data_IF_650219655404
#
_entry.id   IF_650219655404
#
_cell.length_a   1.000
_cell.length_b   1.000
_cell.length_c   1.000
_cell.angle_alpha   90.00
_cell.angle_beta   90.00
_cell.angle_gamma   90.00
#
_symmetry.space_group_name_H-M   'P 1'
#
loop_
_entity.id
_entity.type
_entity.pdbx_description
1 polymer ?
#
# COMPACT_ATOMS: atom_id res chain seq x y z
N UNK A 1 36.30 -25.52 16.98
CA UNK A 1 35.30 -25.16 17.16
C UNK A 1 35.71 -23.87 17.25
N UNK A 2 34.80 -23.08 16.26
CA UNK A 2 33.53 -22.08 16.75
C UNK A 2 32.55 -22.13 16.15
N UNK A 3 31.19 -22.69 15.93
CA UNK A 3 29.89 -22.82 14.52
C UNK A 3 29.67 -21.50 15.01
N UNK A 4 29.74 -20.12 14.57
CA UNK A 4 29.39 -18.88 14.63
C UNK A 4 28.00 -18.66 13.93
N UNK A 5 27.01 -19.69 14.52
CA UNK A 5 25.17 -19.71 14.38
C UNK A 5 25.04 -18.38 14.11
N UNK A 6 24.99 -17.96 12.74
CA UNK A 6 23.77 -16.59 12.37
C UNK A 6 22.78 -16.74 12.50
N UNK A 7 21.72 -17.62 13.22
CA UNK A 7 20.86 -17.16 13.99
C UNK A 7 20.33 -16.35 14.98
N UNK A 8 20.04 -15.01 13.45
CA UNK A 8 19.04 -13.80 14.21
C UNK A 8 17.91 -14.01 13.91
N UNK A 9 17.33 -14.97 14.57
CA UNK A 9 15.85 -15.01 14.98
C UNK A 9 14.67 -14.03 13.52
N UNK A 10 14.00 -14.30 12.86
CA UNK A 10 12.76 -14.22 12.75
C UNK A 10 11.92 -12.95 13.98
N UNK A 11 12.44 -11.78 13.65
CA UNK A 11 12.02 -11.22 14.72
C UNK A 11 10.74 -10.50 13.33
N UNK A 12 9.23 -10.97 12.94
CA UNK A 12 8.65 -10.35 12.41
C UNK A 12 7.94 -9.08 13.23
N UNK A 13 8.59 -7.97 13.02
CA UNK A 13 8.14 -6.13 13.70
C UNK A 13 7.48 -6.42 12.54
N UNK A 14 6.25 -5.49 12.53
CA UNK A 14 5.63 -4.93 11.37
C UNK A 14 6.31 -3.97 11.31
N UNK A 15 6.94 -3.81 10.12
CA UNK A 15 7.40 -2.94 9.48
C UNK A 15 6.87 -1.73 9.51
N UNK A 16 7.82 -0.62 10.60
CA UNK A 16 6.99 0.34 11.11
C UNK A 16 7.13 1.22 9.57
N UNK A 17 5.61 1.48 9.40
CA UNK A 17 5.92 2.92 7.93
C UNK A 17 6.22 4.07 8.27
N UNK A 18 6.89 4.15 7.02
CA UNK A 18 7.36 5.41 7.20
C UNK A 18 6.99 6.39 7.08
N UNK A 19 6.68 7.80 7.25
CA UNK A 19 5.74 9.00 7.54
C UNK A 19 4.75 9.14 6.18
N UNK A 20 5.46 8.86 5.12
CA UNK A 20 4.46 9.03 4.04
C UNK A 20 3.75 7.85 3.26
N UNK A 21 4.07 7.13 4.07
CA UNK A 21 3.47 5.49 3.65
C UNK A 21 2.15 5.41 4.94
N UNK A 22 2.71 5.80 5.88
CA UNK A 22 1.31 5.89 6.91
C UNK A 22 0.44 7.26 6.90
N UNK A 23 1.02 8.82 5.90
CA UNK A 23 -0.24 9.25 5.04
C UNK A 23 -0.96 8.91 4.25
N UNK A 24 -0.55 7.54 2.88
CA UNK A 24 -0.90 6.99 2.13
C UNK A 24 -2.25 5.99 2.95
N UNK A 25 -1.73 5.23 3.69
CA UNK A 25 -2.82 4.50 4.98
C UNK A 25 -3.59 5.33 5.25
N UNK A 26 -3.59 6.35 5.77
CA UNK A 26 -4.70 7.37 6.62
C UNK A 26 -5.45 7.66 5.49
N UNK A 27 -5.42 7.37 4.26
CA UNK A 27 -6.47 7.90 3.02
C UNK A 27 -7.48 6.56 3.42
N UNK A 28 -7.31 5.66 3.72
CA UNK A 28 -7.98 4.22 3.55
C UNK A 28 -8.49 3.76 5.24
N UNK A 29 -9.71 5.03 5.77
CA UNK A 29 -10.04 4.80 6.94
C UNK A 29 -11.29 3.22 7.13
N UNK A 30 -11.77 3.10 6.08
CA UNK A 30 -13.04 1.99 5.88
C UNK A 30 -12.58 1.06 4.57
N UNK A 31 -12.91 -0.33 4.61
CA UNK A 31 -12.82 -0.82 3.65
C UNK A 31 -13.51 -0.88 2.92
N UNK A 32 -14.54 -0.58 2.29
CA UNK A 32 -15.09 0.03 0.89
C UNK A 32 -14.46 1.49 0.66
N UNK A 33 -14.08 1.98 1.04
CA UNK A 33 -13.09 3.13 0.88
C UNK A 33 -12.02 2.44 -0.51
N UNK A 34 -12.08 3.06 -1.83
CA UNK A 34 -11.54 2.28 -3.17
C UNK A 34 -11.34 4.11 -3.77
N UNK A 35 -9.41 3.63 -3.57
CA UNK A 35 -8.91 5.21 -4.53
C UNK A 35 -8.13 4.71 -5.36
N UNK A 36 -8.22 5.69 -6.48
CA UNK A 36 -6.76 5.49 -6.86
C UNK A 36 -5.67 6.14 -6.99
N UNK A 37 -4.37 5.75 -7.52
CA UNK A 37 -3.26 6.45 -6.89
C UNK A 37 -2.91 7.79 -7.49
N UNK A 38 -3.85 8.14 -8.32
CA UNK A 38 -4.48 9.94 -8.44
C UNK A 38 -5.32 10.23 -7.46
N UNK A 39 -6.39 9.78 -6.91
CA UNK A 39 -7.02 10.25 -5.69
C UNK A 39 -6.40 10.09 -4.66
N UNK A 40 -5.67 9.74 -4.03
CA UNK A 40 -4.41 9.11 -2.85
C UNK A 40 -3.27 10.35 -2.96
N UNK A 41 -2.80 10.68 -3.99
CA UNK A 41 -2.12 11.91 -4.63
C UNK A 41 -2.75 13.29 -4.17
N UNK A 42 -4.09 13.64 -4.84
CA UNK A 42 -4.71 14.65 -4.37
C UNK A 42 -5.17 14.70 -2.74
N UNK A 43 -5.57 13.68 -2.31
CA UNK A 43 -5.45 13.53 -0.58
C UNK A 43 -4.61 14.05 0.24
N UNK A 44 -3.34 13.49 -0.27
CA UNK A 44 -2.54 12.93 1.00
C UNK A 44 -1.49 15.09 0.28
N UNK A 45 -1.74 15.47 -0.54
CA UNK A 45 -0.64 16.72 -1.30
C UNK A 45 0.20 16.05 -1.25
N UNK A 46 0.93 14.66 -1.94
CA UNK A 46 1.73 14.60 -2.25
C UNK A 46 2.39 13.72 -3.48
N UNK A 47 3.17 14.20 -4.83
CA UNK A 47 3.46 14.11 -5.49
C UNK A 47 3.00 12.99 -5.65
N UNK A 48 2.02 12.29 -7.29
CA UNK A 48 1.74 11.33 -7.61
C UNK A 48 2.85 10.13 -8.25
N UNK A 49 3.98 10.46 -8.70
CA UNK A 49 5.45 9.53 -8.32
C UNK A 49 5.74 9.48 -7.26
N UNK A 50 5.54 10.27 -6.01
CA UNK A 50 5.80 9.64 -4.87
C UNK A 50 4.88 8.63 -4.31
N UNK A 51 3.30 8.58 -4.30
CA UNK A 51 2.65 7.94 -4.44
C UNK A 51 2.41 6.83 -4.95
N UNK A 52 2.74 7.07 -6.35
CA UNK A 52 2.89 5.19 -6.77
C UNK A 52 4.11 4.66 -6.34
N UNK A 53 5.37 4.96 -5.56
CA UNK A 53 6.20 4.78 -5.14
C UNK A 53 5.91 4.21 -3.85
N UNK A 54 5.26 4.65 -3.06
CA UNK A 54 5.06 4.37 -1.67
C UNK A 54 3.58 3.16 -1.58
N UNK A 55 2.82 3.27 -2.68
CA UNK A 55 1.65 2.44 -3.17
C UNK A 55 2.04 1.13 -3.24
N UNK A 56 3.50 1.03 -4.27
CA UNK A 56 3.51 0.16 -4.61
C UNK A 56 4.57 -0.97 -3.09
N UNK A 57 5.37 0.13 -2.68
CA UNK A 57 5.72 -0.47 -1.67
C UNK A 57 4.43 -1.48 -0.17
N UNK A 58 3.56 -0.50 0.00
CA UNK A 58 2.30 -1.34 0.97
C UNK A 58 1.96 -2.19 -0.02
N UNK A 59 1.37 -2.19 -1.26
CA UNK A 59 0.65 -3.40 -1.95
C UNK A 59 2.28 -4.99 -1.94
N UNK A 60 3.18 -4.68 -1.84
CA UNK A 60 4.40 -5.34 -1.75
C UNK A 60 4.45 -6.11 0.00
N UNK A 61 4.20 -5.16 0.99
CA UNK A 61 3.82 -5.45 2.17
C UNK A 61 2.64 -5.74 2.39
N UNK A 62 1.81 -5.95 1.70
CA UNK A 62 0.30 -6.48 1.86
C UNK A 62 -0.75 -5.72 2.88
N UNK A 63 -0.45 -4.75 3.16
CA UNK A 63 -0.95 -3.38 3.64
C UNK A 63 -2.06 -2.71 3.03
N UNK A 64 -2.08 -2.55 1.44
CA UNK A 64 -3.15 -2.35 0.66
C UNK A 64 -3.09 -3.46 -0.36
N UNK A 65 -4.59 -3.79 -1.31
CA UNK A 65 -4.43 -4.58 -2.15
C UNK A 65 -5.45 -3.91 -3.19
N UNK A 66 -5.17 -4.58 -5.02
CA UNK A 66 -5.66 -4.31 -5.90
C UNK A 66 -6.86 -4.42 -5.63
N UNK A 67 -8.10 -4.00 -5.06
CA UNK A 67 -9.26 -4.74 -5.00
C UNK A 67 -10.05 -4.39 -6.56
N UNK A 68 -10.45 -3.52 -7.60
CA UNK A 68 -10.73 -3.67 -8.41
C UNK A 68 -9.93 -2.33 -10.00
N UNK A 69 -10.23 -2.66 -10.95
CA UNK A 69 -9.93 -1.43 -11.59
C UNK A 69 -10.75 -0.87 -12.43
N UNK A 70 -10.54 0.81 -12.53
CA UNK A 70 -12.26 1.53 -13.22
C UNK A 70 -11.00 1.91 -14.59
N UNK A 71 -12.12 2.01 -15.45
CA UNK A 71 -11.41 2.44 -17.24
C UNK A 71 -11.88 3.51 -16.77
N UNK A 72 -10.51 4.93 -16.97
CA UNK A 72 -10.69 6.11 -17.28
C UNK A 72 -11.22 6.62 -18.34
N UNK A 73 -12.41 7.17 -18.90
CA UNK A 73 -12.88 7.20 -20.15
C UNK A 73 -12.31 8.53 -20.51
N UNK A 74 -10.86 9.34 -19.91
CA UNK A 74 -10.71 10.66 -20.46
C UNK A 74 -9.84 10.34 -20.99
N UNK A 75 -8.42 9.52 -19.86
CA UNK A 75 -7.34 8.79 -20.37
C UNK A 75 -7.21 7.54 -21.61
N UNK A 76 -8.46 7.19 -21.72
CA UNK A 76 -8.82 5.70 -21.91
C UNK A 76 -8.13 4.78 -20.96
N UNK A 77 -7.00 5.09 -19.81
CA UNK A 77 -6.55 4.05 -19.20
C UNK A 77 -7.00 3.21 -18.13
N UNK A 78 -6.06 2.36 -18.18
CA UNK A 78 -6.97 1.43 -16.90
C UNK A 78 -6.55 1.67 -15.41
N UNK A 79 -7.10 1.98 -14.70
CA UNK A 79 -6.74 2.93 -12.93
C UNK A 79 -7.57 1.58 -11.99
N UNK A 80 -6.00 1.52 -11.77
CA UNK A 80 -6.21 0.25 -10.29
C UNK A 80 -6.68 0.90 -9.30
N UNK A 81 -7.87 0.36 -8.25
CA UNK A 81 -8.55 1.15 -7.23
C UNK A 81 -7.83 0.33 -6.39
N UNK A 82 -7.49 0.96 -5.04
CA UNK A 82 -6.64 0.52 -4.42
C UNK A 82 -7.69 0.25 -3.13
N UNK A 83 -7.37 -0.40 -2.21
CA UNK A 83 -8.34 -0.88 -1.06
C UNK A 83 -7.80 -1.47 0.36
N UNK A 84 -8.13 -1.57 1.77
CA UNK A 84 -7.35 -2.15 2.61
C UNK A 84 -7.77 -3.64 1.85
N UNK A 85 -6.93 -4.60 2.45
CA UNK A 85 -7.62 -6.07 2.16
C UNK A 85 -8.76 -6.44 3.03
N UNK A 86 -9.14 -7.06 2.46
CA UNK A 86 -10.59 -7.96 3.14
C UNK A 86 -10.13 -9.08 4.08
N UNK A 87 -10.28 -8.96 5.15
CA UNK A 87 -10.28 -10.27 6.12
C UNK A 87 -10.61 -11.34 5.51
N UNK A 88 -9.94 -11.94 4.66
CA UNK A 88 -9.87 -13.59 4.00
C UNK A 88 -9.62 -14.20 5.97
N UNK A 89 -10.96 -14.47 6.40
CA UNK A 89 -10.86 -15.46 7.56
C UNK A 89 -9.64 -16.41 7.35
N UNK A 90 -8.16 -16.92 7.84
CA UNK A 90 -7.48 -17.69 8.28
C UNK A 90 -7.92 -18.34 9.81
#
# INVERSE_FOLDING_TARGET
>A
MTKTQYEAHDAMTPTKLCYTQQLVMNCFTDRDQLYTREDVASLTHLKLSSVCGRVRELLDMGHLVVRSARKDLATQSRQQLLGLPLKEAQ
#
